data_IF_426158525251
#
_entry.id   IF_426158525251
#
_cell.length_a   1.000
_cell.length_b   1.000
_cell.length_c   1.000
_cell.angle_alpha   90.00
_cell.angle_beta   90.00
_cell.angle_gamma   90.00
#
_symmetry.space_group_name_H-M   'P 1'
#
loop_
_entity.id
_entity.type
_entity.pdbx_description
1 polymer ?
#
# COMPACT_ATOMS: atom_id res chain seq x y z
N UNK A 1 -19.75 8.73 3.06
CA UNK A 1 -18.31 9.06 2.32
C UNK A 1 -17.30 7.86 3.13
N UNK A 2 -16.63 6.95 2.37
CA UNK A 2 -16.26 6.14 2.67
C UNK A 2 -14.80 6.45 2.82
N UNK A 3 -14.07 5.92 3.80
CA UNK A 3 -12.99 6.37 4.54
C UNK A 3 -11.89 5.92 3.77
N UNK A 4 -10.54 6.37 3.31
CA UNK A 4 -9.47 5.79 2.83
C UNK A 4 -9.07 4.63 3.51
N UNK A 5 -9.24 4.38 5.04
CA UNK A 5 -8.90 3.03 5.54
C UNK A 5 -9.68 2.47 5.49
N UNK A 6 -11.19 2.65 5.49
CA UNK A 6 -12.01 1.40 5.02
C UNK A 6 -12.07 0.81 3.83
N UNK A 7 -11.35 1.74 3.05
CA UNK A 7 -11.63 1.15 1.54
C UNK A 7 -9.78 -0.28 1.47
N UNK A 8 -9.04 0.61 2.81
CA UNK A 8 -7.39 0.31 3.00
C UNK A 8 -8.44 -1.63 3.54
N UNK A 9 -8.67 -1.79 4.46
CA UNK A 9 -9.22 -2.58 5.52
C UNK A 9 -10.06 -3.64 4.11
N UNK A 10 -11.04 -3.12 3.54
CA UNK A 10 -11.29 -4.49 2.17
C UNK A 10 -10.63 -4.20 1.46
N UNK A 11 -9.75 -3.69 0.76
CA UNK A 11 -9.22 -3.99 -0.31
C UNK A 11 -8.66 -5.12 -1.14
N UNK A 12 -8.36 -6.23 -0.46
CA UNK A 12 -8.43 -7.75 -1.00
C UNK A 12 -9.45 -7.77 -1.55
N UNK A 13 -10.65 -7.59 -1.04
CA UNK A 13 -12.21 -8.36 -1.41
C UNK A 13 -12.32 -7.50 -2.64
N UNK A 14 -12.43 -5.79 -2.58
CA UNK A 14 -11.91 -5.17 -4.07
C UNK A 14 -11.86 -5.80 -4.92
N UNK A 15 -10.57 -5.39 -4.77
CA UNK A 15 -9.24 -6.25 -5.49
C UNK A 15 -10.26 -7.48 -6.64
N UNK A 16 -10.38 -8.31 -5.11
CA UNK A 16 -10.63 -9.83 -6.02
C UNK A 16 -12.18 -9.25 -7.32
N UNK A 17 -12.83 -8.66 -6.54
CA UNK A 17 -14.50 -8.77 -7.58
C UNK A 17 -14.01 -7.51 -8.74
N UNK A 18 -12.63 -6.91 -8.50
CA UNK A 18 -12.56 -5.07 -9.71
C UNK A 18 -12.78 -6.22 -11.25
N UNK A 19 -12.69 -5.61 -12.07
CA UNK A 19 -12.34 -5.58 -13.37
C UNK A 19 -10.95 -5.44 -13.79
N UNK A 20 -10.54 -6.13 -14.58
CA UNK A 20 -8.78 -5.90 -14.80
C UNK A 20 -8.30 -4.45 -15.15
N UNK A 21 -9.57 -3.90 -15.80
CA UNK A 21 -9.00 -2.26 -15.55
C UNK A 21 -8.68 -1.62 -14.52
N UNK A 22 -9.82 -1.29 -13.18
CA UNK A 22 -9.91 -1.33 -12.32
C UNK A 22 -8.65 -1.85 -11.30
N UNK A 23 -8.24 -3.38 -11.45
CA UNK A 23 -7.29 -3.78 -11.12
C UNK A 23 -5.92 -3.32 -10.91
N UNK A 24 -5.74 -3.31 -12.53
CA UNK A 24 -4.43 -2.13 -12.93
C UNK A 24 -4.63 -0.66 -12.54
N UNK A 25 -5.57 0.03 -12.22
CA UNK A 25 -5.23 1.57 -11.73
C UNK A 25 -4.91 0.78 -10.47
N UNK A 26 -5.74 0.12 -9.68
CA UNK A 26 -5.11 -0.44 -8.18
C UNK A 26 -4.12 -0.58 -7.95
N UNK A 27 -3.28 -1.47 -9.02
CA UNK A 27 -1.59 -2.12 -9.22
C UNK A 27 -1.05 -0.88 -8.83
N UNK A 28 -1.38 0.02 -10.14
CA UNK A 28 -0.77 1.64 -10.66
C UNK A 28 -0.70 2.86 -9.02
N UNK A 29 -1.87 2.62 -8.74
CA UNK A 29 -1.51 3.52 -7.39
C UNK A 29 -0.80 3.21 -6.53
N UNK A 30 -0.32 1.85 -6.49
CA UNK A 30 0.67 1.34 -4.88
C UNK A 30 2.09 1.30 -6.05
N UNK A 31 2.12 0.61 -7.01
CA UNK A 31 3.42 0.41 -7.35
C UNK A 31 4.23 1.38 -8.68
N UNK A 32 5.48 1.47 -8.12
CA UNK A 32 5.95 2.44 -9.62
C UNK A 32 6.61 2.01 -10.57
N UNK A 33 7.34 1.16 -10.28
CA UNK A 33 8.10 0.41 -11.51
C UNK A 33 7.88 -1.48 -11.71
N UNK A 34 6.96 -1.50 -11.72
CA UNK A 34 6.62 -3.53 -12.00
C UNK A 34 7.24 -3.98 -12.89
N UNK A 35 8.18 -4.69 -12.98
CA UNK A 35 8.86 -5.65 -13.72
C UNK A 35 9.13 -6.95 -13.47
N UNK A 36 8.92 -7.84 -14.14
CA UNK A 36 9.06 -9.72 -13.90
C UNK A 36 10.18 -9.37 -14.56
N UNK A 37 11.33 -9.49 -13.65
CA UNK A 37 13.02 -10.21 -14.34
C UNK A 37 12.79 -11.55 -14.02
N UNK A 38 12.62 -12.46 -15.41
CA UNK A 38 13.31 -13.95 -14.71
C UNK A 38 11.49 -14.49 -14.59
N UNK A 39 11.63 -14.66 -13.12
CA UNK A 39 10.46 -15.41 -12.14
C UNK A 39 10.16 -14.37 -11.59
N UNK A 40 11.05 -13.48 -11.22
CA UNK A 40 10.98 -12.91 -9.64
C UNK A 40 10.37 -11.13 -10.19
N UNK A 41 9.39 -11.05 -9.46
CA UNK A 41 8.79 -9.76 -9.61
C UNK A 41 9.25 -8.46 -8.39
N UNK A 42 10.14 -7.70 -9.81
CA UNK A 42 10.76 -6.37 -9.10
C UNK A 42 9.78 -4.93 -9.47
N UNK A 43 9.09 -4.56 -8.19
CA UNK A 43 8.71 -3.24 -8.13
C UNK A 43 9.24 -2.71 -6.88
N UNK A 44 8.95 -1.11 -6.78
CA UNK A 44 9.20 0.02 -5.69
C UNK A 44 7.16 0.47 -5.52
N UNK A 45 7.36 0.90 -4.03
CA UNK A 45 6.08 1.21 -3.93
C UNK A 45 6.36 2.91 -4.09
N UNK A 46 5.13 3.34 -4.17
CA UNK A 46 4.93 4.77 -4.18
C UNK A 46 5.21 5.01 -2.79
N UNK A 47 5.18 7.11 -3.14
CA UNK A 47 4.43 7.26 -1.80
C UNK A 47 2.93 7.60 -1.49
N UNK A 48 2.14 7.32 -0.28
CA UNK A 48 2.73 7.61 0.97
C UNK A 48 3.12 5.71 1.22
N UNK A 49 3.02 4.72 0.31
CA UNK A 49 2.75 3.09 0.99
C UNK A 49 4.27 3.01 1.17
N UNK A 50 5.48 3.79 0.82
CA UNK A 50 6.63 3.60 0.68
C UNK A 50 6.84 3.68 2.62
N UNK A 51 6.74 4.24 2.90
CA UNK A 51 7.00 4.82 4.01
C UNK A 51 6.00 3.97 5.28
N UNK A 52 4.81 3.65 4.96
CA UNK A 52 3.96 2.42 5.73
C UNK A 52 4.75 1.50 6.15
N UNK A 53 5.11 1.27 4.96
CA UNK A 53 6.00 -0.54 5.08
C UNK A 53 7.24 -0.09 5.59
N UNK A 54 7.97 1.12 5.27
CA UNK A 54 9.33 1.33 6.28
C UNK A 54 9.04 1.44 8.16
N UNK A 55 7.90 2.09 8.04
CA UNK A 55 7.49 2.59 9.47
C UNK A 55 7.16 1.32 10.35
N UNK A 56 6.33 0.38 9.64
CA UNK A 56 6.54 -0.80 10.20
C UNK A 56 7.77 -1.86 10.26
N UNK A 57 8.33 -1.84 9.46
CA UNK A 57 9.56 -2.50 9.73
C UNK A 57 10.63 -2.24 11.24
N UNK A 58 10.30 -0.96 11.38
CA UNK A 58 11.55 -0.35 12.24
C UNK A 58 10.63 -0.04 13.78
N UNK A 59 9.36 -1.15 14.05
CA UNK A 59 8.87 -1.42 15.07
C UNK A 59 8.27 0.02 15.41
N UNK A 60 8.64 1.08 15.61
CA UNK A 60 8.61 2.78 16.23
C UNK A 60 7.45 3.38 15.77
N UNK A 61 6.44 2.34 15.43
CA UNK A 61 4.82 3.37 15.50
C UNK A 61 4.59 3.70 16.87
N UNK A 62 4.59 4.58 17.45
CA UNK A 62 3.92 5.11 18.43
C UNK A 62 5.13 5.11 19.82
N UNK A 63 6.24 4.50 19.37
CA UNK A 63 7.40 4.45 20.50
C UNK A 63 7.76 6.16 21.06
N UNK A 64 7.42 7.54 20.57
CA UNK A 64 7.45 8.63 21.51
C UNK A 64 6.45 8.99 21.93
N UNK A 65 6.13 8.56 23.09
CA UNK A 65 5.21 9.05 24.50
C UNK A 65 5.10 10.42 23.92
N UNK A 66 3.62 10.72 23.74
CA UNK A 66 2.74 12.01 24.36
C UNK A 66 3.65 13.13 23.97
N UNK A 67 3.66 13.45 22.84
CA UNK A 67 3.84 15.08 22.34
C UNK A 67 2.84 16.25 22.78
N UNK A 68 2.98 16.08 23.93
CA UNK A 68 1.72 17.26 24.75
C UNK A 68 2.04 18.13 26.02
N UNK A 69 2.30 19.17 25.55
CA UNK A 69 2.84 20.01 27.11
C UNK A 69 1.46 20.18 27.48
#
# INVERSE_FOLDING_TARGET
MISTVELASRASEIFKGSTTSEKRKLVNLVLSNLELKGQKLTYTLHSPFDQFVKTAKTGEWCTREESNP
#
